data_IF_488050533701
#
_entry.id   IF_488050533701
#
_cell.length_a   1.000
_cell.length_b   1.000
_cell.length_c   1.000
_cell.angle_alpha   90.00
_cell.angle_beta   90.00
_cell.angle_gamma   90.00
#
_symmetry.space_group_name_H-M   'P 1'
#
loop_
_entity.id
_entity.type
_entity.pdbx_description
1 polymer ?
#
# COMPACT_ATOMS: atom_id res chain seq x y z
N UNK A 1 95.29 11.61 -12.41
CA UNK A 1 95.79 10.52 -13.00
C UNK A 1 94.02 10.60 -13.19
N UNK A 2 93.60 9.87 -14.45
CA UNK A 2 92.00 9.57 -14.51
C UNK A 2 90.61 9.97 -14.39
N UNK A 3 90.44 10.60 -15.66
CA UNK A 3 88.83 10.82 -15.98
C UNK A 3 88.13 9.43 -15.77
N UNK A 4 86.51 9.75 -15.94
CA UNK A 4 85.43 9.05 -16.29
C UNK A 4 84.41 9.77 -16.07
N UNK A 5 83.55 10.40 -16.91
CA UNK A 5 82.76 10.41 -17.90
C UNK A 5 81.43 9.99 -17.10
N UNK A 6 80.48 10.76 -17.61
CA UNK A 6 78.73 11.03 -16.93
C UNK A 6 78.27 10.43 -18.19
N UNK A 7 77.26 9.50 -17.19
CA UNK A 7 76.20 8.71 -18.11
C UNK A 7 75.05 9.02 -17.30
N UNK A 8 74.07 9.59 -18.09
CA UNK A 8 72.58 10.29 -18.03
C UNK A 8 71.78 8.94 -18.25
N UNK A 9 71.00 8.46 -17.37
CA UNK A 9 69.67 8.05 -16.98
C UNK A 9 68.67 7.87 -17.12
N UNK A 10 67.63 8.31 -18.12
CA UNK A 10 66.47 8.88 -17.95
C UNK A 10 65.48 7.96 -17.52
N UNK A 11 65.08 8.12 -16.35
CA UNK A 11 63.50 7.45 -15.68
C UNK A 11 62.48 8.28 -16.18
N UNK A 12 62.30 6.91 -17.00
CA UNK A 12 60.21 6.88 -17.61
C UNK A 12 59.72 6.73 -16.28
N UNK A 13 58.53 8.03 -16.03
CA UNK A 13 57.58 7.56 -15.37
C UNK A 13 56.19 7.29 -16.39
N UNK A 14 56.05 6.04 -15.77
CA UNK A 14 54.84 5.05 -16.04
C UNK A 14 53.46 5.65 -15.58
N UNK A 15 52.67 6.53 -16.15
CA UNK A 15 51.47 7.37 -15.51
C UNK A 15 50.11 5.71 -15.86
N UNK A 16 50.75 5.36 -14.68
CA UNK A 16 49.02 4.54 -14.80
C UNK A 16 48.00 5.08 -14.15
N UNK A 17 47.22 5.12 -15.61
CA UNK A 17 46.13 5.46 -15.92
C UNK A 17 44.85 4.46 -14.75
N UNK A 18 44.43 5.12 -13.73
CA UNK A 18 43.51 3.60 -12.31
C UNK A 18 42.36 4.23 -12.86
N UNK A 19 41.24 3.47 -13.69
CA UNK A 19 40.38 3.37 -13.93
C UNK A 19 39.40 3.32 -12.20
N UNK A 20 38.55 4.75 -11.84
CA UNK A 20 37.84 4.13 -10.82
C UNK A 20 36.97 2.99 -10.81
N UNK A 21 37.42 1.69 -9.84
CA UNK A 21 36.38 0.39 -9.91
C UNK A 21 35.06 1.03 -9.09
N UNK A 22 34.01 1.17 -9.54
CA UNK A 22 33.11 1.66 -9.17
C UNK A 22 32.78 0.06 -8.06
N UNK A 23 32.87 0.45 -6.66
CA UNK A 23 32.65 -0.68 -6.06
C UNK A 23 30.87 -0.83 -6.11
N UNK A 24 30.72 -1.49 -6.76
CA UNK A 24 28.97 -1.84 -6.29
C UNK A 24 28.91 -2.17 -4.98
N UNK A 25 28.29 -1.50 -4.22
CA UNK A 25 27.65 -1.83 -2.64
C UNK A 25 27.59 -2.84 -2.61
N UNK A 26 27.38 -3.80 -1.76
CA UNK A 26 26.63 -5.12 -1.75
C UNK A 26 25.23 -5.04 -1.72
N UNK A 27 24.64 -5.76 -1.85
CA UNK A 27 22.66 -5.38 -1.82
C UNK A 27 22.55 -4.94 -0.14
N UNK A 28 21.76 -4.10 -0.25
CA UNK A 28 21.44 -4.10 1.22
C UNK A 28 20.58 -4.76 2.10
N UNK A 29 21.02 -5.71 3.14
CA UNK A 29 20.53 -6.51 3.65
C UNK A 29 19.01 -6.25 3.77
N UNK A 30 17.82 -6.43 3.34
CA UNK A 30 16.85 -6.32 3.48
C UNK A 30 16.45 -6.17 5.75
N UNK A 31 15.80 -5.17 5.64
CA UNK A 31 15.01 -4.82 7.37
C UNK A 31 13.87 -5.44 7.29
N UNK A 32 14.50 -6.39 8.62
CA UNK A 32 12.77 -6.89 8.64
C UNK A 32 12.26 -6.90 9.98
N UNK A 33 12.55 -5.69 10.65
CA UNK A 33 12.14 -5.27 11.88
C UNK A 33 12.37 -5.96 12.85
N UNK A 34 11.30 -6.47 13.46
CA UNK A 34 11.22 -7.39 14.87
C UNK A 34 10.86 -9.14 14.11
N UNK A 35 10.69 -8.99 12.74
CA UNK A 35 10.83 -10.43 12.18
C UNK A 35 12.39 -11.53 12.35
N UNK A 36 12.79 -12.08 13.11
CA UNK A 36 14.02 -12.67 13.07
C UNK A 36 14.25 -13.11 11.96
N UNK A 37 15.19 -12.86 11.42
CA UNK A 37 15.67 -13.95 10.30
C UNK A 37 14.62 -14.19 9.43
N UNK A 38 13.63 -14.31 8.60
CA UNK A 38 12.38 -14.84 7.80
C UNK A 38 13.05 -15.77 6.81
N UNK A 39 12.42 -16.75 6.35
CA UNK A 39 13.10 -17.84 5.47
C UNK A 39 11.95 -16.73 4.01
N UNK A 40 12.91 -16.44 3.05
CA UNK A 40 12.33 -15.90 1.92
C UNK A 40 12.66 -17.11 0.90
N UNK A 41 11.59 -17.16 0.01
CA UNK A 41 10.73 -17.85 -0.77
C UNK A 41 10.69 -17.62 -2.25
N UNK A 42 11.87 -17.51 -3.28
CA UNK A 42 11.48 -16.80 -4.53
C UNK A 42 10.96 -16.94 -5.75
N UNK A 43 9.88 -16.51 -6.65
CA UNK A 43 9.52 -17.73 -7.30
C UNK A 43 10.48 -17.08 -8.67
N UNK A 44 10.94 -18.27 -10.06
CA UNK A 44 11.72 -18.15 -10.81
C UNK A 44 11.33 -17.24 -12.17
N UNK A 45 9.68 -16.92 -11.57
CA UNK A 45 8.70 -15.79 -13.00
C UNK A 45 8.35 -14.75 -12.08
N UNK A 46 7.60 -14.25 -12.82
CA UNK A 46 6.34 -13.08 -12.50
C UNK A 46 5.81 -13.20 -11.21
N UNK A 47 5.76 -12.35 -10.17
CA UNK A 47 4.85 -13.00 -9.15
C UNK A 47 3.52 -12.65 -8.79
N UNK A 48 3.15 -13.88 -8.41
CA UNK A 48 1.61 -13.64 -8.39
C UNK A 48 0.82 -13.31 -7.36
N UNK A 49 1.93 -13.80 -6.20
CA UNK A 49 1.15 -13.49 -4.84
C UNK A 49 2.16 -13.27 -3.91
N UNK A 50 2.11 -12.38 -2.54
CA UNK A 50 2.92 -12.41 -1.72
C UNK A 50 2.32 -13.03 -0.33
N UNK A 51 2.75 -13.81 0.23
CA UNK A 51 2.68 -14.88 1.34
C UNK A 51 3.28 -14.47 2.32
N UNK A 52 2.69 -14.36 3.95
CA UNK A 52 3.86 -14.27 4.56
C UNK A 52 2.93 -15.33 5.26
N UNK A 53 3.77 -16.66 5.59
CA UNK A 53 3.21 -18.11 6.40
C UNK A 53 3.57 -17.94 7.47
N UNK A 54 3.20 -17.74 8.88
CA UNK A 54 3.74 -18.24 10.02
C UNK A 54 3.54 -19.71 10.58
N UNK A 55 4.39 -20.14 10.79
CA UNK A 55 4.70 -21.62 11.80
C UNK A 55 3.46 -21.67 12.80
N UNK A 56 3.28 -23.12 13.32
CA UNK A 56 2.69 -23.44 14.49
C UNK A 56 3.62 -23.09 15.54
N UNK A 57 3.38 -23.65 16.94
CA UNK A 57 3.89 -23.49 18.23
C UNK A 57 5.23 -24.39 17.96
N UNK A 58 5.44 -24.77 17.22
CA UNK A 58 6.74 -25.82 17.27
C UNK A 58 7.52 -25.20 16.56
N UNK A 59 7.32 -24.09 15.88
CA UNK A 59 8.11 -23.30 14.59
C UNK A 59 8.34 -23.54 13.31
N UNK A 60 9.44 -23.47 12.20
CA UNK A 60 9.46 -23.63 11.18
C UNK A 60 10.48 -24.63 11.09
N UNK A 61 9.64 -25.60 10.40
CA UNK A 61 10.21 -26.74 9.87
C UNK A 61 9.85 -27.86 8.50
N UNK A 62 10.03 -28.73 8.14
CA UNK A 62 9.84 -29.58 7.34
C UNK A 62 8.55 -29.43 6.76
N UNK A 63 7.50 -28.83 7.38
CA UNK A 63 6.58 -29.11 7.12
C UNK A 63 5.83 -27.47 6.29
N UNK A 64 6.66 -26.77 6.94
CA UNK A 64 6.26 -24.95 6.60
C UNK A 64 7.47 -25.28 5.25
N UNK A 65 8.33 -25.80 5.28
CA UNK A 65 9.82 -25.34 4.16
C UNK A 65 8.61 -26.07 2.84
N UNK A 66 8.03 -27.31 2.90
CA UNK A 66 7.22 -27.52 1.94
C UNK A 66 6.24 -27.55 1.37
N UNK A 67 5.51 -26.51 2.50
CA UNK A 67 4.35 -25.60 1.53
C UNK A 67 5.00 -24.31 0.91
N UNK A 68 6.30 -23.94 1.62
CA UNK A 68 6.47 -22.40 0.81
C UNK A 68 6.81 -22.92 -0.53
N UNK A 69 7.42 -23.87 -0.62
CA UNK A 69 8.17 -24.42 -1.92
C UNK A 69 7.07 -24.66 -2.96
N UNK A 70 6.15 -25.31 -2.59
CA UNK A 70 4.50 -25.44 -3.41
C UNK A 70 4.32 -24.55 -4.01
N UNK A 71 4.08 -23.28 -2.75
CA UNK A 71 3.10 -21.89 -3.29
C UNK A 71 4.48 -21.34 -4.08
N UNK A 72 5.75 -21.54 -3.96
CA UNK A 72 6.69 -21.01 -4.68
C UNK A 72 6.65 -21.24 -5.81
N UNK A 73 6.56 -22.76 -6.14
CA UNK A 73 6.78 -23.22 -7.67
C UNK A 73 5.28 -22.19 -8.26
N UNK A 74 4.26 -21.56 -7.94
CA UNK A 74 3.42 -21.19 -8.33
C UNK A 74 3.01 -19.86 -8.51
N UNK A 75 4.34 -19.74 -8.43
CA UNK A 75 4.42 -17.90 -8.59
C UNK A 75 4.49 -16.76 -7.40
N UNK A 76 3.86 -17.17 -6.08
CA UNK A 76 4.07 -16.98 -4.71
C UNK A 76 5.47 -16.71 -4.37
N UNK A 77 5.83 -15.06 -3.68
CA UNK A 77 6.64 -14.68 -3.08
C UNK A 77 6.81 -15.48 -1.92
N UNK A 78 7.19 -16.25 -1.16
CA UNK A 78 6.80 -16.31 0.63
C UNK A 78 7.66 -15.87 1.43
N UNK A 79 7.27 -15.38 2.60
CA UNK A 79 8.09 -15.08 3.63
C UNK A 79 7.88 -15.80 4.88
N UNK A 80 8.56 -16.38 5.04
CA UNK A 80 8.24 -17.90 6.15
C UNK A 80 8.39 -17.25 7.80
N UNK A 81 7.84 -17.17 8.96
CA UNK A 81 7.80 -16.20 10.04
C UNK A 81 7.66 -17.48 11.17
N UNK A 82 9.27 -17.73 11.26
CA UNK A 82 8.88 -18.87 13.14
C UNK A 82 8.45 -18.43 13.83
N UNK A 83 7.33 -18.64 14.53
CA UNK A 83 6.36 -18.53 15.65
C UNK A 83 7.23 -18.31 16.72
N UNK A 84 7.83 -19.01 17.81
CA UNK A 84 8.56 -19.29 18.97
C UNK A 84 9.92 -17.82 18.65
N UNK A 85 10.47 -17.44 17.85
CA UNK A 85 11.52 -16.63 17.50
C UNK A 85 10.85 -15.37 17.54
N UNK A 86 9.69 -14.89 16.50
CA UNK A 86 9.07 -13.90 16.33
C UNK A 86 8.61 -13.78 17.71
N UNK A 87 8.11 -14.71 18.59
CA UNK A 87 6.88 -14.41 20.14
C UNK A 87 8.39 -13.64 20.88
N UNK A 88 9.27 -14.27 20.52
CA UNK A 88 10.94 -14.26 22.11
C UNK A 88 11.44 -12.66 20.94
N UNK A 89 11.29 -12.54 20.11
CA UNK A 89 11.62 -10.73 19.37
C UNK A 89 10.49 -9.91 19.81
N UNK A 90 9.06 -10.01 19.93
CA UNK A 90 8.58 -9.10 19.88
C UNK A 90 8.19 -8.70 21.62
N UNK A 91 8.27 -10.18 22.38
CA UNK A 91 8.70 -9.66 23.66
C UNK A 91 9.77 -8.65 23.93
N UNK A 92 10.84 -8.14 23.55
CA UNK A 92 12.04 -7.14 23.70
C UNK A 92 11.74 -6.06 22.94
N UNK A 93 10.69 -5.58 21.91
CA UNK A 93 10.18 -4.41 21.79
C UNK A 93 10.47 -3.32 22.38
N UNK A 94 11.07 -2.03 22.57
CA UNK A 94 10.96 -0.99 23.50
C UNK A 94 9.91 -0.56 23.93
N UNK A 95 8.76 -0.98 22.60
CA UNK A 95 7.55 -0.11 23.14
C UNK A 95 6.12 -0.25 23.71
N UNK A 96 4.91 1.25 24.09
CA UNK A 96 4.24 0.80 25.06
C UNK A 96 3.08 -0.31 24.44
N UNK A 97 3.27 -0.52 23.12
CA UNK A 97 2.60 -1.79 22.86
C UNK A 97 2.92 -2.29 21.22
N UNK A 98 3.06 -3.57 21.36
CA UNK A 98 2.99 -4.29 20.28
C UNK A 98 2.60 -3.97 18.60
N UNK A 99 3.28 -3.16 17.69
CA UNK A 99 2.69 -3.42 16.54
C UNK A 99 3.65 -4.05 15.05
N UNK A 100 3.02 -5.27 14.54
CA UNK A 100 3.89 -6.06 13.46
C UNK A 100 3.12 -5.68 12.24
N UNK A 101 2.18 -5.00 11.89
CA UNK A 101 2.15 -4.52 10.68
C UNK A 101 3.08 -4.13 9.62
N UNK A 102 3.70 -3.08 10.50
CA UNK A 102 4.79 -2.25 9.69
C UNK A 102 5.81 -3.17 8.72
N UNK A 103 6.55 -3.83 9.60
CA UNK A 103 7.18 -5.13 9.71
C UNK A 103 7.32 -5.89 8.19
N UNK A 104 5.83 -5.66 8.28
CA UNK A 104 4.89 -6.89 7.63
C UNK A 104 5.18 -6.18 6.29
N UNK A 105 4.46 -5.05 6.07
CA UNK A 105 4.30 -4.23 4.62
C UNK A 105 5.92 -3.52 4.16
N UNK A 106 6.60 -2.96 5.18
CA UNK A 106 7.98 -2.93 4.76
C UNK A 106 8.72 -4.31 4.13
N UNK A 107 8.79 -4.98 5.05
CA UNK A 107 9.55 -6.63 4.15
C UNK A 107 8.81 -6.82 2.95
N UNK A 108 7.75 -7.38 2.83
CA UNK A 108 6.82 -7.34 1.77
C UNK A 108 7.32 -6.60 0.23
N UNK A 109 7.37 -5.01 0.71
CA UNK A 109 7.94 -4.15 -0.34
C UNK A 109 9.17 -4.12 -0.94
N UNK A 110 10.32 -4.37 0.08
CA UNK A 110 11.84 -4.58 0.41
C UNK A 110 11.51 -5.91 -0.70
N UNK A 111 11.10 -7.18 -0.44
CA UNK A 111 11.54 -8.03 -0.87
C UNK A 111 10.93 -8.33 -2.11
N UNK A 112 9.97 -8.02 -2.78
CA UNK A 112 9.14 -7.86 -4.37
C UNK A 112 9.91 -6.57 -5.04
N UNK A 113 10.25 -5.57 -4.81
CA UNK A 113 11.52 -4.50 -5.14
C UNK A 113 12.69 -5.42 -5.32
N UNK A 114 13.18 -6.27 -4.80
CA UNK A 114 14.67 -6.92 -4.46
C UNK A 114 14.70 -7.96 -6.04
N UNK A 115 13.12 -8.87 -6.35
CA UNK A 115 12.68 -9.36 -7.97
C UNK A 115 12.73 -8.25 -8.83
N UNK A 116 12.72 -7.02 -9.02
CA UNK A 116 12.22 -6.24 -9.85
C UNK A 116 10.91 -6.55 -10.40
N UNK A 117 10.42 -7.26 -9.35
CA UNK A 117 8.74 -7.41 -10.02
C UNK A 117 8.26 -5.92 -10.64
N UNK A 118 7.29 -6.15 -11.46
CA UNK A 118 6.39 -4.80 -12.30
C UNK A 118 5.29 -4.06 -11.56
N UNK A 119 4.69 -5.30 -10.53
CA UNK A 119 3.19 -5.04 -9.84
C UNK A 119 3.48 -5.17 -8.17
N UNK A 120 3.44 -4.41 -7.50
CA UNK A 120 2.98 -5.11 -5.99
C UNK A 120 2.12 -5.66 -5.83
N UNK A 121 2.30 -7.12 -4.92
CA UNK A 121 1.14 -7.92 -4.48
C UNK A 121 0.87 -7.68 -2.97
N UNK A 122 -0.10 -7.21 -2.06
CA UNK A 122 0.14 -7.04 -0.56
C UNK A 122 -0.09 -7.94 -0.24
N UNK A 123 0.66 -8.65 1.06
CA UNK A 123 0.83 -9.65 1.77
C UNK A 123 -0.61 -10.11 2.13
N UNK A 124 -0.98 -11.43 2.07
CA UNK A 124 -1.31 -12.61 2.40
C UNK A 124 -1.25 -12.94 3.68
N UNK A 125 -2.01 -12.82 4.90
CA UNK A 125 -1.06 -13.49 6.57
C UNK A 125 -1.47 -15.19 6.46
N UNK A 126 -1.11 -15.78 6.76
CA UNK A 126 -1.95 -17.53 6.65
C UNK A 126 -0.45 -18.00 7.91
N UNK A 127 -1.12 -18.65 8.90
CA UNK A 127 -1.09 -19.63 9.86
C UNK A 127 -1.82 -20.92 10.23
N UNK A 128 -1.70 -21.73 11.20
CA UNK A 128 -2.13 -22.87 11.16
C UNK A 128 -1.84 -22.70 12.83
N UNK A 129 -2.96 -23.33 13.95
CA UNK A 129 -3.01 -23.27 15.39
C UNK A 129 -2.40 -21.82 15.79
N UNK A 130 -1.37 -22.17 16.38
CA UNK A 130 -0.53 -20.86 16.92
C UNK A 130 -0.43 -20.12 15.35
N UNK A 131 0.28 -20.41 14.64
CA UNK A 131 0.35 -19.12 14.00
C UNK A 131 -0.64 -18.63 13.32
N UNK A 132 -2.20 -19.62 13.19
CA UNK A 132 -3.41 -18.86 12.74
C UNK A 132 -4.06 -17.84 13.61
N UNK A 133 -3.79 -17.71 15.35
CA UNK A 133 -4.27 -16.92 16.03
C UNK A 133 -3.69 -15.80 16.05
N UNK A 134 -2.10 -15.80 15.50
CA UNK A 134 -1.45 -14.67 15.50
C UNK A 134 -1.78 -13.91 14.24
N UNK A 135 -1.88 -14.25 13.48
CA UNK A 135 -2.74 -14.25 11.96
C UNK A 135 -4.05 -12.97 12.17
N UNK A 136 -4.80 -14.12 13.13
CA UNK A 136 -6.24 -13.29 13.33
C UNK A 136 -5.87 -11.74 14.37
N UNK A 137 -4.86 -11.86 15.32
CA UNK A 137 -4.80 -10.78 16.17
C UNK A 137 -4.18 -10.18 14.88
N UNK A 138 -2.98 -9.51 14.34
CA UNK A 138 -2.95 -9.18 13.29
C UNK A 138 -3.47 -8.30 12.39
N UNK A 139 -4.79 -9.21 12.06
CA UNK A 139 -5.68 -8.43 11.83
C UNK A 139 -6.62 -7.03 12.24
N UNK A 140 -6.44 -7.56 13.65
CA UNK A 140 -6.95 -6.76 15.06
C UNK A 140 -6.10 -4.90 14.84
N UNK A 141 -5.29 -5.22 14.25
CA UNK A 141 -4.56 -3.95 14.39
C UNK A 141 -3.98 -3.72 12.87
N UNK A 142 -4.63 -3.83 11.64
CA UNK A 142 -3.92 -3.94 10.39
C UNK A 142 -4.96 -2.67 9.88
N UNK A 143 -4.48 -1.81 9.11
CA UNK A 143 -5.18 -0.83 8.58
C UNK A 143 -5.76 -1.26 7.38
N UNK A 144 -7.00 -0.70 6.96
CA UNK A 144 -7.64 -0.99 5.23
C UNK A 144 -6.50 -1.16 4.24
N UNK A 145 -6.93 -1.63 3.46
CA UNK A 145 -6.34 -2.35 2.48
C UNK A 145 -4.53 -2.60 2.40
N UNK A 146 -4.00 -2.62 3.45
CA UNK A 146 -2.76 -2.60 3.54
C UNK A 146 -1.96 -4.66 3.25
N UNK A 147 -3.13 -5.15 3.93
CA UNK A 147 -3.17 -6.82 4.05
C UNK A 147 -4.05 -7.14 2.99
N UNK A 148 -3.59 -8.19 1.90
CA UNK A 148 -4.72 -8.68 1.15
C UNK A 148 -6.13 -9.81 1.05
N UNK A 149 -5.33 -10.82 2.64
CA UNK A 149 -6.02 -11.78 3.38
C UNK A 149 -5.70 -12.04 4.27
N UNK A 150 -6.67 -12.78 5.51
CA UNK A 150 -6.03 -14.07 6.27
C UNK A 150 -6.32 -14.74 6.57
N UNK A 151 -5.66 -15.99 6.80
CA UNK A 151 -6.10 -17.06 6.35
C UNK A 151 -5.62 -18.06 7.43
N UNK A 152 -6.63 -18.04 8.08
CA UNK A 152 -6.28 -18.68 9.85
C UNK A 152 -7.12 -20.36 9.69
N UNK A 153 -5.97 -21.31 9.78
CA UNK A 153 -6.53 -22.85 10.12
C UNK A 153 -6.24 -23.43 11.10
N UNK A 154 -7.71 -23.65 11.93
CA UNK A 154 -7.25 -24.18 13.52
C UNK A 154 -6.95 -22.87 14.69
N UNK A 155 -7.29 -21.66 14.41
CA UNK A 155 -6.72 -20.87 15.07
C UNK A 155 -6.83 -21.00 16.54
N UNK A 156 -5.79 -20.96 17.50
CA UNK A 156 -6.18 -20.52 19.18
C UNK A 156 -6.43 -19.57 19.30
N UNK A 157 -6.97 -19.58 20.72
CA UNK A 157 -7.99 -18.16 21.41
C UNK A 157 -6.89 -17.21 21.30
N UNK A 158 -5.41 -17.75 22.21
CA UNK A 158 -5.06 -16.38 23.02
C UNK A 158 -3.76 -16.28 22.12
N UNK A 159 -2.70 -15.28 22.32
CA UNK A 159 -1.49 -15.01 21.60
C UNK A 159 -0.80 -14.56 22.26
N UNK A 160 0.15 -15.93 22.78
CA UNK A 160 1.34 -15.50 24.08
C UNK A 160 1.81 -14.40 24.32
N UNK A 161 1.72 -13.32 24.50
CA UNK A 161 2.32 -11.90 24.54
C UNK A 161 1.53 -11.25 26.20
N UNK A 162 2.87 -11.30 26.37
CA UNK A 162 3.04 -10.24 27.79
C UNK A 162 2.25 -8.78 27.61
N UNK A 163 2.73 -8.13 26.58
CA UNK A 163 2.44 -6.98 26.07
C UNK A 163 1.28 -7.03 25.04
N UNK A 164 0.27 -6.00 25.12
CA UNK A 164 -0.87 -5.98 24.23
C UNK A 164 -0.40 -5.27 22.99
N UNK A 165 -0.95 -5.65 21.32
CA UNK A 165 -1.14 -4.88 20.02
C UNK A 165 -1.52 -3.53 20.30
N UNK A 166 -1.02 -2.78 19.34
CA UNK A 166 -1.32 -1.23 19.28
C UNK A 166 -2.45 -1.20 18.42
N UNK A 167 -3.75 -1.55 19.22
CA UNK A 167 -5.29 -1.40 18.91
C UNK A 167 -6.07 -1.28 19.72
N UNK A 168 -7.02 -0.85 18.94
CA UNK A 168 -8.67 -0.08 19.69
C UNK A 168 -9.33 -1.21 19.87
N UNK A 169 -8.68 -2.81 19.48
CA UNK A 169 -9.91 -3.53 19.96
C UNK A 169 -9.71 -4.22 21.26
N UNK A 170 -10.83 -4.78 21.55
CA UNK A 170 -11.16 -5.51 22.73
C UNK A 170 -9.82 -6.35 23.07
N UNK A 171 -9.31 -6.64 24.06
CA UNK A 171 -8.07 -7.20 24.48
C UNK A 171 -8.64 -7.98 25.90
N UNK A 172 -8.37 -9.19 26.21
CA UNK A 172 -8.91 -10.38 27.26
C UNK A 172 -7.79 -11.12 27.85
N UNK A 173 -6.70 -10.48 28.16
CA UNK A 173 -5.79 -11.52 29.44
C UNK A 173 -6.27 -12.65 29.72
N UNK A 174 -5.67 -13.74 29.60
CA UNK A 174 -5.88 -14.72 30.01
C UNK A 174 -4.78 -15.83 30.56
N UNK A 175 -4.80 -16.64 31.49
CA UNK A 175 -3.55 -17.84 31.03
C UNK A 175 -2.75 -17.82 30.01
N UNK A 176 -1.66 -17.68 29.79
CA UNK A 176 -1.21 -17.88 28.80
C UNK A 176 -1.06 -17.26 27.69
N UNK A 177 -1.50 -15.68 27.76
CA UNK A 177 -1.85 -14.77 26.70
C UNK A 177 -2.61 -13.69 27.05
N UNK A 178 -3.00 -13.11 25.41
CA UNK A 178 -4.06 -12.28 25.44
C UNK A 178 -4.98 -12.97 24.25
N UNK A 179 -6.48 -13.22 24.38
CA UNK A 179 -7.57 -13.10 23.24
C UNK A 179 -7.85 -11.75 22.52
N UNK A 180 -7.91 -11.50 21.78
CA UNK A 180 -8.11 -10.26 21.07
C UNK A 180 -9.26 -10.40 19.92
N UNK A 181 -10.54 -9.54 20.27
CA UNK A 181 -11.19 -9.30 18.91
C UNK A 181 -10.76 -8.38 18.09
N UNK A 182 -11.53 -8.47 16.94
CA UNK A 182 -11.27 -7.11 15.91
C UNK A 182 -11.73 -5.91 16.34
N UNK A 183 -11.29 -4.75 15.73
CA UNK A 183 -11.47 -3.50 15.89
C UNK A 183 -13.20 -3.32 14.95
N UNK A 184 -13.82 -2.54 15.80
CA UNK A 184 -15.30 -2.58 15.51
C UNK A 184 -15.50 -1.81 14.03
N UNK A 185 -16.43 -2.05 13.40
CA UNK A 185 -16.52 -1.40 11.62
C UNK A 185 -16.35 -3.02 10.72
N UNK A 186 -16.18 -2.31 9.48
CA UNK A 186 -15.47 -3.29 8.55
C UNK A 186 -14.46 -3.97 9.04
N UNK A 187 -13.91 -5.24 8.32
CA UNK A 187 -12.76 -5.95 8.43
C UNK A 187 -11.82 -5.30 7.19
N UNK A 188 -10.41 -5.05 7.97
CA UNK A 188 -9.31 -4.03 7.14
C UNK A 188 -8.89 -5.19 5.53
N UNK A 189 -9.41 -6.46 5.83
CA UNK A 189 -8.91 -7.64 4.78
C UNK A 189 -9.96 -8.36 5.01
N UNK A 190 -10.60 -9.39 3.93
CA UNK A 190 -10.96 -10.83 4.04
C UNK A 190 -10.38 -11.55 4.93
N UNK A 191 -11.24 -12.02 5.55
CA UNK A 191 -10.96 -13.25 6.53
C UNK A 191 -11.23 -14.15 6.20
N UNK A 192 -10.47 -15.40 6.55
CA UNK A 192 -10.62 -16.83 6.02
C UNK A 192 -10.05 -17.64 7.25
N UNK A 193 -11.27 -18.32 7.49
CA UNK A 193 -10.96 -19.67 8.92
C UNK A 193 -11.65 -20.28 8.47
N UNK A 194 -10.66 -22.21 8.56
CA UNK A 194 -11.25 -23.48 8.42
C UNK A 194 -10.88 -23.83 9.71
N UNK A 195 -12.43 -24.50 10.30
CA UNK A 195 -11.72 -25.78 11.63
C UNK A 195 -11.73 -26.94 10.87
N UNK A 196 -10.92 -28.27 11.04
CA UNK A 196 -11.24 -29.38 10.75
C UNK A 196 -11.79 -29.91 12.65
N UNK A 197 -11.57 -31.30 12.38
CA UNK A 197 -12.02 -31.83 13.52
C UNK A 197 -11.00 -32.09 14.98
N UNK A 198 -9.85 -31.51 14.64
CA UNK A 198 -8.96 -31.38 15.35
C UNK A 198 -8.66 -30.24 16.29
N UNK A 199 -9.50 -29.00 15.59
CA UNK A 199 -9.57 -27.77 15.98
C UNK A 199 -9.26 -27.51 17.40
N UNK A 200 -8.66 -26.83 18.43
CA UNK A 200 -8.61 -26.65 19.81
C UNK A 200 -10.35 -26.03 20.23
N UNK A 201 -10.74 -26.52 21.00
CA UNK A 201 -12.13 -26.11 20.87
C UNK A 201 -12.02 -24.84 21.98
N UNK A 202 -11.41 -23.93 22.32
CA UNK A 202 -11.55 -22.48 22.91
C UNK A 202 -10.88 -21.71 21.46
N UNK A 203 -10.42 -22.33 20.43
CA UNK A 203 -10.25 -21.88 19.25
C UNK A 203 -11.46 -21.68 18.45
N UNK A 204 -11.82 -22.57 18.59
CA UNK A 204 -13.22 -22.70 17.87
C UNK A 204 -14.46 -22.23 18.38
N UNK A 205 -14.62 -22.14 19.82
CA UNK A 205 -15.28 -20.67 20.21
C UNK A 205 -15.12 -19.69 19.98
N UNK A 206 -13.92 -18.99 19.60
CA UNK A 206 -13.57 -17.87 19.64
C UNK A 206 -13.67 -17.22 18.42
N UNK A 207 -13.22 -18.25 17.48
CA UNK A 207 -13.66 -17.93 16.04
C UNK A 207 -15.10 -17.48 15.78
N UNK A 208 -15.75 -18.12 16.26
CA UNK A 208 -17.43 -18.04 16.48
C UNK A 208 -17.91 -17.34 17.04
N UNK A 209 -17.09 -16.66 17.80
CA UNK A 209 -17.49 -14.98 18.95
C UNK A 209 -17.20 -14.28 17.84
N UNK A 210 -16.05 -14.13 17.03
CA UNK A 210 -15.93 -12.76 15.70
C UNK A 210 -16.59 -13.15 15.00
N UNK A 211 -16.74 -14.57 14.19
CA UNK A 211 -18.39 -14.35 13.40
C UNK A 211 -19.17 -13.54 14.22
N UNK A 212 -19.80 -14.08 14.66
CA UNK A 212 -20.89 -13.74 14.96
C UNK A 212 -21.07 -12.10 15.43
N UNK A 213 -20.01 -11.04 15.59
CA UNK A 213 -19.76 -9.58 15.34
C UNK A 213 -19.33 -9.23 14.09
N UNK A 214 -18.54 -9.74 12.83
CA UNK A 214 -18.28 -9.43 12.11
C UNK A 214 -18.79 -10.74 10.95
N UNK A 215 -20.02 -10.44 10.39
CA UNK A 215 -20.41 -11.52 9.40
C UNK A 215 -19.88 -12.00 8.32
N UNK A 216 -18.58 -10.74 8.03
CA UNK A 216 -18.25 -10.73 6.83
C UNK A 216 -16.99 -11.72 6.47
N UNK A 217 -16.79 -12.63 8.05
CA UNK A 217 -15.38 -14.02 8.18
C UNK A 217 -16.14 -15.02 7.45
N UNK A 218 -15.16 -15.34 6.63
CA UNK A 218 -15.49 -16.92 5.63
C UNK A 218 -15.16 -17.88 7.18
N UNK A 219 -16.12 -18.49 8.02
CA UNK A 219 -15.55 -19.45 8.44
C UNK A 219 -16.50 -21.07 8.19
N UNK A 220 -15.74 -21.80 7.77
CA UNK A 220 -16.11 -22.87 7.23
C UNK A 220 -15.49 -24.10 8.13
N UNK A 221 -16.10 -25.34 8.45
CA UNK A 221 -15.56 -27.00 8.91
C UNK A 221 -15.40 -27.70 7.47
N UNK A 222 -13.80 -28.43 7.70
CA UNK A 222 -13.79 -28.97 6.40
C UNK A 222 -13.02 -30.76 6.90
N UNK A 223 -12.98 -31.35 6.56
CA UNK A 223 -12.90 -32.77 6.02
C UNK A 223 -11.36 -33.12 6.31
N UNK A 224 -10.27 -32.02 5.65
CA UNK A 224 -9.22 -32.22 5.25
C UNK A 224 -8.27 -31.90 6.70
N UNK A 225 -6.85 -32.97 6.37
CA UNK A 225 -6.11 -31.46 7.55
C UNK A 225 -5.81 -30.44 7.28
N UNK A 226 -5.17 -29.90 8.35
CA UNK A 226 -4.82 -28.72 8.45
C UNK A 226 -3.83 -27.91 7.17
N UNK A 227 -3.17 -28.44 7.16
CA UNK A 227 -2.16 -28.63 6.38
C UNK A 227 -2.86 -28.91 4.88
N UNK A 228 -3.38 -29.75 4.29
CA UNK A 228 -4.05 -29.57 3.07
C UNK A 228 -5.06 -28.67 3.16
N UNK A 229 -6.05 -28.33 4.38
CA UNK A 229 -6.63 -26.79 4.25
C UNK A 229 -6.20 -25.97 3.79
N UNK A 230 -5.23 -25.19 4.37
CA UNK A 230 -4.20 -24.19 4.01
C UNK A 230 -3.52 -24.68 2.91
N UNK A 231 -2.93 -25.15 2.60
CA UNK A 231 -2.49 -25.70 1.10
C UNK A 231 -3.51 -25.40 0.14
N UNK A 232 -4.63 -25.54 0.30
CA UNK A 232 -5.69 -25.90 -0.98
C UNK A 232 -6.02 -24.13 -0.85
N UNK A 233 -6.34 -23.69 0.32
CA UNK A 233 -6.73 -22.43 0.38
C UNK A 233 -6.23 -21.38 -0.83
N UNK A 234 -4.64 -21.10 -0.39
CA UNK A 234 -3.57 -20.90 -0.76
C UNK A 234 -3.54 -21.08 -2.49
N UNK A 235 -3.62 -22.07 -2.30
CA UNK A 235 -3.41 -22.51 -3.85
C UNK A 235 -4.11 -21.75 -5.15
N UNK A 236 -5.63 -22.14 -4.54
CA UNK A 236 -6.85 -21.33 -4.99
C UNK A 236 -6.94 -19.97 -4.97
N UNK A 237 -6.40 -19.16 -3.87
CA UNK A 237 -6.44 -17.49 -4.20
C UNK A 237 -4.85 -17.49 -4.82
N UNK A 238 -3.99 -17.96 -5.22
CA UNK A 238 -3.30 -17.61 -6.30
C UNK A 238 -3.87 -17.82 -7.24
N UNK A 239 -4.30 -19.03 -7.46
CA UNK A 239 -4.87 -19.24 -9.04
C UNK A 239 -5.80 -18.19 -9.41
N UNK A 240 -6.47 -17.76 -8.48
CA UNK A 240 -7.87 -17.05 -8.79
C UNK A 240 -6.94 -15.47 -9.08
N UNK A 241 -6.30 -15.26 -8.26
CA UNK A 241 -5.43 -13.81 -8.10
C UNK A 241 -5.02 -13.77 -9.99
N UNK A 242 -4.31 -14.67 -10.07
CA UNK A 242 -3.82 -15.12 -11.64
C UNK A 242 -4.68 -15.09 -12.67
N UNK A 243 -6.03 -14.83 -12.03
CA UNK A 243 -7.37 -14.63 -13.81
C UNK A 243 -8.05 -13.46 -13.43
N UNK A 244 -7.57 -12.50 -12.45
CA UNK A 244 -8.55 -11.56 -11.78
C UNK A 244 -7.76 -10.48 -13.43
N UNK A 245 -9.08 -10.34 -14.21
CA UNK A 245 -8.78 -8.61 -14.65
C UNK A 245 -9.19 -7.74 -13.93
N UNK A 246 -8.17 -7.19 -13.67
CA UNK A 246 -7.98 -5.50 -13.34
C UNK A 246 -9.14 -4.69 -14.43
N UNK A 247 -9.85 -3.98 -13.56
CA UNK A 247 -10.57 -2.71 -14.66
C UNK A 247 -9.74 -2.21 -15.10
N UNK A 248 -9.89 -1.78 -16.24
CA UNK A 248 -9.03 -1.30 -17.52
C UNK A 248 -7.46 -1.76 -17.89
N UNK A 249 -7.17 -2.79 -17.01
CA UNK A 249 -6.00 -3.47 -16.66
C UNK A 249 -4.96 -2.56 -15.57
N UNK A 250 -6.01 -1.71 -14.51
CA UNK A 250 -5.47 -1.00 -13.92
C UNK A 250 -5.90 -1.33 -12.51
N UNK A 251 -4.92 -0.52 -11.37
CA UNK A 251 -5.14 -1.04 -9.85
C UNK A 251 -6.53 0.05 -9.54
N UNK A 252 -7.62 -0.26 -9.86
CA UNK A 252 -8.63 0.53 -9.51
C UNK A 252 -9.48 0.10 -8.78
N UNK A 253 -10.26 0.91 -7.63
CA UNK A 253 -11.18 0.87 -6.50
C UNK A 253 -12.26 1.34 -7.31
N UNK A 254 -13.36 0.45 -7.58
CA UNK A 254 -14.42 1.68 -8.28
C UNK A 254 -15.47 1.67 -7.06
N UNK A 255 -16.19 2.97 -6.25
CA UNK A 255 -17.12 3.21 -5.41
C UNK A 255 -18.17 3.98 -6.67
N UNK A 256 -19.40 2.92 -6.99
CA UNK A 256 -20.36 3.35 -7.05
C UNK A 256 -21.12 3.97 -6.81
N UNK A 257 -21.98 4.87 -7.08
CA UNK A 257 -23.23 5.57 -6.63
C UNK A 257 -24.13 5.99 -7.41
N UNK A 258 -25.40 6.17 -7.71
CA UNK A 258 -26.31 6.90 -8.52
C UNK A 258 -26.32 8.64 -8.40
N UNK A 259 -25.45 9.44 -9.50
CA UNK A 259 -24.73 10.53 -10.08
C UNK A 259 -25.90 11.80 -9.50
N UNK A 260 -25.37 12.52 -8.17
CA UNK A 260 -26.54 13.41 -7.92
C UNK A 260 -26.03 14.55 -8.38
N UNK A 261 -24.84 14.88 -8.91
CA UNK A 261 -24.23 16.26 -9.45
C UNK A 261 -23.70 16.21 -11.00
N UNK A 262 -24.22 14.99 -11.74
CA UNK A 262 -23.77 14.94 -12.84
C UNK A 262 -22.20 14.62 -13.13
N UNK A 263 -21.16 14.57 -12.21
CA UNK A 263 -20.12 14.46 -12.09
C UNK A 263 -19.84 13.03 -11.61
N UNK A 264 -18.44 12.42 -11.83
CA UNK A 264 -17.55 11.62 -11.09
C UNK A 264 -16.72 12.34 -11.02
N UNK A 265 -15.66 11.01 -9.73
CA UNK A 265 -14.33 11.75 -8.67
C UNK A 265 -13.29 10.57 -9.43
N UNK A 266 -12.36 11.43 -10.31
CA UNK A 266 -11.37 10.57 -10.23
C UNK A 266 -9.85 10.66 -9.20
N UNK A 267 -9.77 9.74 -7.75
CA UNK A 267 -8.77 10.07 -7.37
C UNK A 267 -7.13 9.63 -7.36
N UNK A 268 -6.15 10.35 -7.25
CA UNK A 268 -4.79 9.48 -7.32
C UNK A 268 -4.63 9.68 -5.78
N UNK A 269 -3.97 8.39 -5.33
CA UNK A 269 -3.84 8.15 -3.84
C UNK A 269 -2.60 8.47 -3.86
N UNK A 270 -2.16 9.00 -2.27
CA UNK A 270 -0.75 8.84 -1.63
C UNK A 270 -0.10 7.95 -2.11
N UNK A 271 1.45 7.98 -1.92
CA UNK A 271 2.53 6.86 -2.07
C UNK A 271 2.19 5.59 -1.55
N UNK A 272 1.33 5.50 -0.38
CA UNK A 272 0.76 4.60 0.38
C UNK A 272 -0.35 3.51 -0.26
N UNK A 273 -0.33 4.06 -1.76
CA UNK A 273 -2.04 3.08 -2.10
C UNK A 273 -3.36 3.91 -1.44
N UNK A 274 -4.35 2.65 -2.18
CA UNK A 274 -5.66 3.17 -1.64
C UNK A 274 -5.95 2.92 -0.62
N UNK A 275 -5.57 3.66 0.51
CA UNK A 275 -6.05 3.21 1.94
C UNK A 275 -6.48 4.78 2.70
N UNK A 276 -7.20 4.73 3.78
CA UNK A 276 -7.06 5.96 4.70
C UNK A 276 -7.75 7.29 4.61
N UNK A 277 -7.27 7.83 4.33
CA UNK A 277 -7.37 9.81 3.28
C UNK A 277 -8.28 9.31 2.18
N UNK A 278 -7.43 8.41 1.19
CA UNK A 278 -7.51 8.15 -0.28
C UNK A 278 -9.24 7.73 -0.30
N UNK A 279 -9.13 6.56 0.73
CA UNK A 279 -10.35 5.52 0.61
C UNK A 279 -11.53 6.10 1.32
N UNK A 280 -11.56 7.10 2.48
CA UNK A 280 -12.65 7.81 3.46
C UNK A 280 -12.98 9.02 2.54
N UNK A 281 -12.00 9.88 1.61
CA UNK A 281 -12.17 10.93 0.97
C UNK A 281 -13.34 10.67 -0.12
N UNK A 282 -12.94 8.99 -0.69
CA UNK A 282 -14.08 8.29 -1.49
C UNK A 282 -15.16 7.93 -1.23
N UNK A 283 -15.32 7.56 -0.27
CA UNK A 283 -16.37 6.88 0.24
C UNK A 283 -17.76 8.14 0.68
N UNK A 284 -16.56 9.40 1.45
CA UNK A 284 -17.65 10.92 1.74
C UNK A 284 -18.05 10.91 0.68
N UNK A 285 -17.82 10.96 -0.73
CA UNK A 285 -17.84 11.61 -1.87
C UNK A 285 -19.05 10.63 -2.79
N UNK A 286 -18.79 9.11 -2.27
CA UNK A 286 -19.79 8.03 -3.25
C UNK A 286 -21.32 9.08 -1.75
N UNK A 287 -21.40 8.57 -0.98
CA UNK A 287 -22.35 9.17 -0.05
C UNK A 287 -23.48 10.57 -0.83
N UNK A 288 -22.25 11.32 -0.63
CA UNK A 288 -22.58 12.37 -1.41
C UNK A 288 -23.45 12.19 -3.08
N UNK A 289 -23.40 10.89 -3.29
CA UNK A 289 -23.84 10.35 -4.87
C UNK A 289 -22.47 11.36 -5.80
N UNK A 290 -21.52 11.02 -5.68
CA UNK A 290 -20.41 11.36 -6.79
C UNK A 290 -19.75 9.76 -6.86
N UNK A 291 -19.63 9.33 -7.99
CA UNK A 291 -19.08 8.10 -7.89
C UNK A 291 -18.03 7.72 -8.09
N UNK A 292 -16.96 7.11 -7.43
CA UNK A 292 -15.45 7.34 -7.93
C UNK A 292 -14.82 6.26 -8.54
N UNK A 293 -13.56 6.47 -9.00
CA UNK A 293 -13.01 6.06 -9.55
C UNK A 293 -11.46 5.88 -8.74
N UNK A 294 -11.28 5.26 -7.78
CA UNK A 294 -9.56 5.25 -7.14
C UNK A 294 -8.35 4.77 -8.05
N UNK A 295 -7.56 5.10 -7.77
CA UNK A 295 -6.33 4.68 -8.61
C UNK A 295 -5.28 4.43 -7.31
N UNK A 296 -4.91 3.16 -6.81
CA UNK A 296 -3.99 2.72 -6.04
C UNK A 296 -2.21 3.39 -6.76
N UNK A 297 -2.17 4.43 -6.35
CA UNK A 297 -0.65 4.72 -6.95
C UNK A 297 0.23 4.19 -6.93
N UNK A 298 0.53 3.19 -5.35
CA UNK A 298 1.72 2.25 -5.02
C UNK A 298 1.56 1.14 -6.18
N UNK A 299 0.71 1.08 -6.51
CA UNK A 299 0.64 -0.42 -7.47
C UNK A 299 0.54 0.11 -8.66
N UNK A 300 -0.20 0.87 -8.99
CA UNK A 300 0.30 1.80 -10.05
C UNK A 300 1.54 2.54 -10.69
N UNK A 301 2.62 3.02 -9.74
CA UNK A 301 3.95 3.43 -9.58
C UNK A 301 4.78 2.77 -9.33
N UNK A 302 4.21 1.51 -8.94
CA UNK A 302 5.54 0.76 -8.56
C UNK A 302 6.92 0.27 -9.01
N UNK A 303 6.72 0.71 -10.62
CA UNK A 303 7.50 0.47 -11.67
C UNK A 303 7.42 2.18 -12.26
N UNK A 304 8.74 2.70 -12.89
CA UNK A 304 8.48 4.07 -13.65
C UNK A 304 7.99 3.88 -14.58
N UNK A 305 6.71 4.77 -14.18
CA UNK A 305 5.83 5.31 -15.88
C UNK A 305 6.87 6.25 -16.76
N UNK A 306 6.06 6.70 -17.89
CA UNK A 306 6.34 7.69 -18.71
C UNK A 306 5.05 8.69 -18.42
N UNK A 307 5.50 9.60 -18.06
CA UNK A 307 4.27 11.11 -18.22
C UNK A 307 2.63 10.69 -19.04
N UNK A 308 2.98 10.54 -20.32
CA UNK A 308 2.04 10.53 -21.65
C UNK A 308 1.38 8.65 -21.08
N UNK A 309 2.04 8.12 -20.91
CA UNK A 309 1.22 6.63 -20.29
C UNK A 309 0.12 7.14 -19.35
N UNK A 310 0.48 7.77 -17.86
CA UNK A 310 -0.10 8.43 -17.05
C UNK A 310 -1.40 8.71 -17.54
N UNK A 311 -1.33 9.80 -18.77
CA UNK A 311 -2.44 10.69 -18.80
C UNK A 311 -3.34 9.63 -20.25
N UNK A 312 -2.58 8.74 -20.89
CA UNK A 312 -3.42 7.84 -21.65
C UNK A 312 -4.31 7.31 -20.73
N UNK A 313 -4.11 6.66 -19.53
CA UNK A 313 -4.56 5.51 -18.87
C UNK A 313 -5.95 6.73 -17.98
N UNK A 314 -5.57 8.11 -17.31
CA UNK A 314 -6.64 8.77 -17.17
C UNK A 314 -7.61 8.91 -18.11
N UNK A 315 -7.27 9.35 -19.25
CA UNK A 315 -8.28 9.31 -20.69
C UNK A 315 -8.96 8.12 -20.86
N UNK A 316 -8.70 7.00 -20.88
CA UNK A 316 -8.98 5.46 -20.65
C UNK A 316 -10.01 5.45 -19.38
N UNK A 317 -9.87 5.89 -18.26
CA UNK A 317 -10.67 6.01 -17.09
C UNK A 317 -11.99 6.89 -17.20
N UNK A 318 -11.70 8.16 -17.47
CA UNK A 318 -12.73 9.32 -18.06
C UNK A 318 -13.73 8.59 -18.78
N UNK A 319 -12.86 8.08 -20.30
CA UNK A 319 -13.64 8.12 -21.60
C UNK A 319 -14.64 6.56 -20.50
N UNK A 320 -14.52 5.36 -20.35
CA UNK A 320 -14.64 4.41 -19.57
C UNK A 320 -16.03 5.09 -18.53
N UNK A 321 -15.99 5.79 -17.64
CA UNK A 321 -16.59 5.74 -16.75
C UNK A 321 -17.56 6.86 -16.22
N UNK A 322 -17.38 7.68 -17.48
CA UNK A 322 -18.12 9.21 -17.63
C UNK A 322 -19.32 8.05 -19.28
N UNK A 323 -19.30 7.62 -19.66
CA UNK A 323 -19.96 6.55 -20.66
C UNK A 323 -21.53 5.86 -19.25
N UNK A 324 -20.25 5.15 -18.95
CA UNK A 324 -20.78 4.10 -18.02
C UNK A 324 -21.79 4.57 -16.76
N UNK A 325 -21.59 5.71 -15.92
CA UNK A 325 -22.45 6.53 -15.44
C UNK A 325 -23.51 7.50 -15.75
N UNK A 326 -23.29 7.65 -17.04
CA UNK A 326 -24.24 9.25 -17.49
C UNK A 326 -23.89 10.28 -17.52
N UNK A 327 -22.67 10.61 -16.66
CA UNK A 327 -22.29 11.71 -16.58
C UNK A 327 -21.10 12.80 -17.53
N UNK A 328 -21.44 14.68 -17.07
CA UNK A 328 -20.79 14.63 -17.92
C UNK A 328 -19.60 15.42 -17.92
N UNK A 329 -19.48 15.66 -16.28
CA UNK A 329 -18.13 16.91 -15.36
C UNK A 329 -17.19 15.17 -14.79
N UNK A 330 -16.14 15.65 -14.69
CA UNK A 330 -14.86 15.19 -14.20
C UNK A 330 -14.36 15.89 -13.06
N UNK A 331 -14.20 15.47 -11.98
CA UNK A 331 -13.80 16.16 -10.75
C UNK A 331 -12.40 14.54 -10.35
N UNK A 332 -10.81 15.89 -10.69
CA UNK A 332 -9.58 15.07 -10.56
C UNK A 332 -9.01 15.38 -9.02
N UNK A 333 -8.74 14.60 -7.94
CA UNK A 333 -8.21 14.43 -6.84
C UNK A 333 -7.00 13.91 -6.35
N UNK A 334 -5.97 14.31 -5.99
CA UNK A 334 -4.75 13.66 -5.43
C UNK A 334 -4.45 14.04 -4.25
N UNK A 335 -4.00 12.98 -3.80
CA UNK A 335 -3.12 13.52 -2.54
C UNK A 335 -2.10 13.30 -2.03
N UNK A 336 -0.65 14.03 -2.04
CA UNK A 336 0.51 14.02 -1.40
C UNK A 336 1.13 13.36 -2.83
N UNK A 337 1.61 12.26 -3.08
CA UNK A 337 2.70 12.16 -4.24
C UNK A 337 1.36 12.19 -5.98
N UNK A 338 -0.08 11.60 -5.51
CA UNK A 338 -0.77 12.03 -6.17
C UNK A 338 -1.36 13.58 -6.96
N UNK A 339 -0.82 14.42 -6.06
CA UNK A 339 -1.78 15.32 -6.09
C UNK A 339 -0.22 15.84 -7.30
N UNK A 340 0.61 15.35 -6.49
CA UNK A 340 2.37 16.11 -7.59
C UNK A 340 1.95 15.51 -8.81
N UNK A 341 1.47 14.35 -9.03
CA UNK A 341 1.79 13.98 -10.84
C UNK A 341 0.66 14.34 -11.40
N UNK A 342 -0.38 15.00 -10.88
CA UNK A 342 -2.01 15.47 -11.79
C UNK A 342 -1.74 16.27 -12.13
N UNK A 343 -0.73 17.66 -12.08
CA UNK A 343 -0.72 18.72 -12.92
C UNK A 343 -0.38 18.38 -14.52
N UNK A 344 0.92 17.68 -14.12
CA UNK A 344 1.30 16.96 -15.34
C UNK A 344 0.50 15.88 -15.95
N UNK A 345 0.01 15.36 -15.74
CA UNK A 345 -1.00 14.41 -16.21
C UNK A 345 -2.39 14.94 -17.05
N UNK A 346 -2.79 15.82 -16.50
CA UNK A 346 -3.79 16.92 -17.04
C UNK A 346 -3.06 17.89 -17.95
N UNK A 347 -2.24 18.13 -17.99
CA UNK A 347 -1.72 18.49 -19.20
C UNK A 347 -1.91 17.92 -20.60
N UNK A 348 -1.15 16.69 -20.51
CA UNK A 348 -1.13 15.94 -21.55
C UNK A 348 -2.45 15.18 -21.97
N UNK A 349 -3.58 15.38 -21.38
CA UNK A 349 -4.37 14.80 -21.88
C UNK A 349 -5.31 15.27 -23.14
N UNK A 350 -5.87 14.39 -23.99
CA UNK A 350 -6.87 14.75 -25.10
C UNK A 350 -7.95 15.82 -24.95
N UNK A 351 -7.35 17.27 -26.14
CA UNK A 351 -8.63 18.37 -25.47
C UNK A 351 -9.86 17.81 -25.07
N UNK A 352 -10.62 17.36 -25.73
CA UNK A 352 -11.32 16.25 -25.35
C UNK A 352 -12.24 16.04 -23.85
N UNK A 353 -11.34 15.32 -23.07
CA UNK A 353 -11.56 14.58 -21.87
C UNK A 353 -11.05 15.80 -20.64
N UNK A 354 -10.14 16.69 -21.34
CA UNK A 354 -9.50 17.78 -20.63
C UNK A 354 -11.11 19.09 -20.40
N UNK A 355 -11.64 19.08 -21.22
CA UNK A 355 -12.91 19.76 -21.48
C UNK A 355 -13.97 19.39 -20.45
N UNK A 356 -13.99 18.14 -19.75
CA UNK A 356 -14.79 17.56 -18.66
C UNK A 356 -14.28 17.52 -17.16
N UNK A 357 -12.80 17.94 -16.81
CA UNK A 357 -12.95 18.37 -16.02
C UNK A 357 -13.19 19.97 -15.59
N UNK A 358 -13.74 19.71 -14.54
CA UNK A 358 -14.80 20.88 -14.17
C UNK A 358 -13.71 21.19 -12.76
N UNK A 359 -12.66 20.38 -11.81
CA UNK A 359 -12.38 20.46 -10.91
C UNK A 359 -11.52 19.68 -10.89
N UNK A 360 -9.97 20.14 -9.77
CA UNK A 360 -8.86 19.35 -9.81
C UNK A 360 -8.44 19.79 -8.08
N UNK A 361 -8.84 19.17 -7.47
CA UNK A 361 -8.38 19.22 -6.05
C UNK A 361 -7.05 18.42 -5.72
N UNK A 362 -5.95 19.50 -5.03
CA UNK A 362 -4.76 18.74 -4.36
C UNK A 362 -4.17 18.98 -3.27
N UNK A 363 -4.34 17.47 -2.81
CA UNK A 363 -4.47 17.58 -0.90
C UNK A 363 -3.33 17.15 -0.87
N UNK A 364 -1.94 18.24 0.31
CA UNK A 364 -0.70 17.78 0.64
C UNK A 364 -0.26 18.41 -0.45
N UNK A 365 0.14 19.07 -1.39
CA UNK A 365 0.83 18.58 -2.57
C UNK A 365 2.61 18.98 -2.16
N UNK A 366 2.93 18.20 -2.93
CA UNK A 366 4.57 18.34 -3.03
C UNK A 366 5.09 18.81 -4.19
N UNK A 367 6.49 19.77 -4.20
CA UNK A 367 7.03 19.98 -5.29
C UNK A 367 7.41 19.47 -6.19
N UNK A 368 8.21 18.35 -5.91
CA UNK A 368 8.73 17.32 -6.66
C UNK A 368 8.08 16.35 -7.01
N UNK A 369 8.04 15.90 -8.81
CA UNK A 369 7.23 15.29 -9.54
C UNK A 369 8.07 13.93 -9.70
N UNK A 370 7.87 12.55 -8.85
CA UNK A 370 8.58 11.40 -8.63
C UNK A 370 7.18 10.21 -10.19
N UNK A 371 7.92 9.78 -11.15
CA UNK A 371 6.82 8.46 -11.25
C UNK A 371 7.56 7.42 -11.38
N UNK A 372 7.89 7.23 -10.00
CA UNK A 372 8.09 5.78 -9.47
C UNK A 372 7.86 6.11 -8.25
N UNK A 373 7.78 5.43 -7.06
CA UNK A 373 7.70 5.25 -5.86
C UNK A 373 8.47 4.43 -5.47
N UNK A 374 9.66 4.84 -4.73
CA UNK A 374 11.14 4.30 -4.31
C UNK A 374 10.87 4.06 -2.48
N UNK A 375 10.83 2.72 -2.38
CA UNK A 375 10.93 2.63 -1.07
C UNK A 375 12.03 3.29 0.46
N UNK A 376 12.58 3.79 -0.86
CA UNK A 376 13.68 4.63 0.10
C UNK A 376 12.97 6.04 0.17
N UNK A 377 12.12 6.48 -0.44
CA UNK A 377 11.23 7.80 -0.33
C UNK A 377 10.06 7.41 0.79
N UNK A 378 9.51 6.80 1.51
CA UNK A 378 8.84 6.02 2.55
C UNK A 378 9.70 6.30 3.58
N UNK A 379 11.12 6.21 3.57
CA UNK A 379 12.14 5.87 5.06
C UNK A 379 12.79 7.65 4.72
N UNK A 380 12.12 8.38 4.32
CA UNK A 380 12.44 10.03 4.28
C UNK A 380 13.42 10.40 3.42
N UNK A 381 13.91 9.79 2.58
CA UNK A 381 14.37 10.00 1.50
C UNK A 381 13.86 11.29 0.12
N UNK A 382 13.94 12.09 0.35
CA UNK A 382 13.46 13.07 -1.53
C UNK A 382 14.20 12.04 -2.47
N UNK A 383 12.97 12.01 -3.32
CA UNK A 383 13.31 11.41 -4.71
C UNK A 383 14.30 12.51 -5.08
N UNK A 384 14.74 11.95 -6.67
CA UNK A 384 15.56 12.79 -7.60
C UNK A 384 14.61 13.63 -8.29
N UNK A 385 12.99 14.15 -8.31
CA UNK A 385 12.39 14.87 -8.76
C UNK A 385 12.57 15.32 -10.55
N UNK A 386 12.93 13.59 -10.96
CA UNK A 386 13.26 13.41 -12.34
C UNK A 386 12.09 13.73 -12.96
N UNK A 387 10.54 13.90 -12.43
CA UNK A 387 9.44 13.81 -13.62
C UNK A 387 9.18 15.10 -13.67
N UNK A 388 9.74 16.31 -12.84
CA UNK A 388 9.80 18.30 -13.11
C UNK A 388 9.10 18.51 -11.46
N UNK A 389 8.47 19.71 -11.79
CA UNK A 389 7.66 20.52 -10.44
C UNK A 389 6.51 20.79 -10.81
N UNK A 390 5.91 20.20 -10.09
CA UNK A 390 4.06 20.12 -10.07
C UNK A 390 3.81 22.01 -9.77
N UNK A 391 4.18 22.97 -9.30
CA UNK A 391 3.45 24.12 -9.13
C UNK A 391 4.28 24.64 -10.71
N UNK A 392 5.14 24.87 -11.22
CA UNK A 392 5.55 24.97 -12.97
C UNK A 392 4.53 23.88 -13.69
N UNK A 393 3.80 23.08 -13.48
CA UNK A 393 2.65 22.27 -14.46
C UNK A 393 1.60 23.13 -13.37
N UNK A 394 1.40 23.19 -12.99
CA UNK A 394 0.02 24.18 -12.60
C UNK A 394 -0.55 25.11 -12.72
N UNK A 395 0.98 26.09 -13.24
CA UNK A 395 1.12 27.59 -14.17
C UNK A 395 0.48 27.31 -15.67
N UNK A 396 0.09 25.86 -16.54
CA UNK A 396 -0.34 25.94 -18.03
C UNK A 396 -1.68 26.19 -17.61
N UNK A 397 -2.12 25.10 -16.46
CA UNK A 397 -3.51 25.29 -16.23
C UNK A 397 -4.74 26.34 -15.27
N UNK A 398 -5.90 25.99 -16.04
CA UNK A 398 -6.30 27.74 -15.69
C UNK A 398 -6.66 27.42 -13.88
N UNK A 399 -6.31 28.92 -13.57
CA UNK A 399 -6.57 28.29 -11.71
C UNK A 399 -7.94 28.27 -11.24
N UNK A 400 -8.91 28.43 -12.35
CA UNK A 400 -10.49 28.44 -11.86
C UNK A 400 -11.32 26.89 -11.09
N UNK A 401 -10.38 26.00 -12.09
CA UNK A 401 -10.44 24.61 -11.75
C UNK A 401 -9.65 24.10 -10.85
N UNK A 402 -8.69 24.47 -10.52
CA UNK A 402 -7.76 24.28 -9.23
C UNK A 402 -8.22 24.59 -7.67
N UNK A 403 -8.08 23.79 -6.96
CA UNK A 403 -8.42 23.83 -5.43
C UNK A 403 -7.08 22.77 -5.06
N UNK A 404 -6.27 23.88 -3.91
CA UNK A 404 -4.83 23.30 -3.32
C UNK A 404 -5.24 23.10 -1.75
N UNK A 405 -5.67 22.46 -1.04
CA UNK A 405 -6.02 22.49 0.15
C UNK A 405 -4.55 21.53 1.45
N UNK A 406 -3.94 22.24 2.26
CA UNK A 406 -3.00 21.84 2.96
C UNK A 406 -3.22 21.72 4.74
N UNK A 407 -2.59 21.38 4.97
CA UNK A 407 -2.23 21.24 6.71
C UNK A 407 -1.85 22.32 7.11
N UNK A 408 -2.27 23.03 8.21
CA UNK A 408 -1.17 24.36 8.77
C UNK A 408 -0.12 23.95 9.08
N UNK A 409 0.63 22.82 9.86
CA UNK A 409 1.42 22.49 10.42
C UNK A 409 2.98 21.92 9.13
N UNK A 410 2.04 21.83 7.66
CA UNK A 410 2.93 21.76 6.99
C UNK A 410 3.70 22.68 6.29
N UNK A 411 4.62 23.04 6.25
CA UNK A 411 5.28 23.74 6.22
C UNK A 411 6.23 23.83 4.47
N UNK A 412 5.91 22.33 3.87
CA UNK A 412 6.27 22.13 3.07
C UNK A 412 5.54 22.51 1.69
N UNK A 413 4.35 22.20 1.81
CA UNK A 413 3.27 22.71 1.04
C UNK A 413 3.18 23.75 0.25
N UNK A 414 3.54 23.90 -1.03
CA UNK A 414 3.61 25.12 -1.77
C UNK A 414 2.12 25.74 -2.21
N UNK A 415 1.23 25.41 -1.86
CA UNK A 415 -0.42 25.16 -1.41
C UNK A 415 -0.77 26.62 -1.24
N UNK A 416 -0.20 26.98 -0.03
CA UNK A 416 -0.42 28.61 0.32
C UNK A 416 0.29 29.99 -0.72
N UNK A 417 1.08 29.33 -1.18
CA UNK A 417 1.93 29.98 -2.03
C UNK A 417 1.05 30.43 -3.76
N UNK A 418 0.58 29.50 -3.94
CA UNK A 418 -0.47 29.64 -5.29
C UNK A 418 -1.79 30.65 -5.10
N UNK A 419 -2.08 31.43 -3.89
CA UNK A 419 -3.24 32.18 -3.73
C UNK A 419 -3.26 32.78 -4.56
N UNK A 420 -1.78 33.73 -4.87
CA UNK A 420 -1.29 34.90 -5.37
C UNK A 420 -1.53 34.68 -7.33
N UNK A 421 -1.74 33.68 -7.84
CA UNK A 421 -2.13 33.02 -8.94
C UNK A 421 -3.59 32.77 -9.66
N UNK A 422 -4.42 33.19 -8.15
CA UNK A 422 -5.68 33.01 -8.15
C UNK A 422 -6.45 31.59 -7.98
N UNK A 423 -5.34 30.68 -7.29
CA UNK A 423 -6.02 29.09 -7.16
C UNK A 423 -6.54 29.45 -5.98
N UNK A 424 -8.00 28.29 -5.76
CA UNK A 424 -8.19 28.61 -4.37
C UNK A 424 -7.47 27.52 -3.64
N UNK A 425 -7.03 28.70 -2.58
CA UNK A 425 -6.33 27.85 -1.24
C UNK A 425 -7.39 27.74 0.04
N UNK A 426 -6.68 26.08 0.44
CA UNK A 426 -7.65 25.85 2.20
C UNK A 426 -6.87 25.29 2.77
N UNK A 427 -7.12 26.29 3.76
CA UNK A 427 -5.82 25.55 5.18
C UNK A 427 -7.14 24.77 6.26
N UNK A 428 -6.47 23.87 6.51
CA UNK A 428 -7.21 22.71 7.45
C UNK A 428 -5.93 22.26 8.43
N UNK A 429 -7.03 22.27 9.54
CA UNK A 429 -5.76 22.00 10.90
C UNK A 429 -5.10 20.64 10.86
N UNK A 430 -3.84 20.87 11.21
CA UNK A 430 -2.83 19.70 11.54
C UNK A 430 -2.15 19.45 10.44
N UNK A 431 -1.19 18.50 10.25
CA UNK A 431 0.16 18.19 9.27
C UNK A 431 -0.43 17.75 7.84
N UNK A 432 0.25 16.67 7.33
CA UNK A 432 0.62 16.20 6.02
C UNK A 432 -0.70 15.18 5.78
N UNK A 433 -1.12 14.59 6.93
CA UNK A 433 -2.46 14.14 7.08
C UNK A 433 -3.88 14.35 7.55
N UNK A 434 -3.79 16.15 7.52
CA UNK A 434 -4.84 16.47 8.20
C UNK A 434 -5.54 16.09 9.32
N UNK A 435 -4.64 15.65 10.37
CA UNK A 435 -5.26 15.14 11.88
C UNK A 435 -6.64 14.57 11.60
N UNK A 436 -6.77 13.45 10.46
CA UNK A 436 -7.87 12.23 10.18
C UNK A 436 -8.96 13.07 9.96
N UNK A 437 -9.44 14.24 9.75
CA UNK A 437 -10.24 15.08 9.24
C UNK A 437 -10.62 15.47 7.93
N UNK A 438 -10.77 13.32 7.32
CA UNK A 438 -11.05 13.22 6.25
C UNK A 438 -12.68 13.57 5.41
N UNK A 439 -13.54 13.57 6.30
CA UNK A 439 -14.43 14.61 6.18
C UNK A 439 -14.87 16.05 6.03
N UNK A 440 -13.85 16.86 6.73
CA UNK A 440 -13.87 18.16 6.21
C UNK A 440 -13.22 18.29 4.78
N UNK A 441 -12.27 17.71 4.51
CA UNK A 441 -11.43 17.47 3.32
C UNK A 441 -12.98 17.52 2.14
N UNK A 442 -13.61 16.22 2.55
CA UNK A 442 -14.25 15.98 1.34
C UNK A 442 -15.61 17.06 1.31
N UNK A 443 -16.10 17.53 2.27
CA UNK A 443 -16.78 18.70 2.94
C UNK A 443 -16.35 19.86 1.44
N UNK A 444 -15.22 20.05 1.91
CA UNK A 444 -14.57 21.35 1.29
C UNK A 444 -14.52 21.15 -0.28
N UNK A 445 -13.92 20.19 -0.75
CA UNK A 445 -14.34 19.81 -2.38
C UNK A 445 -15.16 19.95 -2.90
N UNK A 446 -16.21 19.06 -2.30
CA UNK A 446 -17.75 18.93 -2.56
C UNK A 446 -18.44 20.60 -2.47
N UNK A 447 -18.19 21.15 -2.15
CA UNK A 447 -18.61 23.07 -2.08
C UNK A 447 -17.76 23.45 -2.93
N UNK A 448 -16.38 23.21 -2.88
CA UNK A 448 -15.92 23.97 -4.21
C UNK A 448 -16.50 23.67 -5.67
N UNK A 449 -16.56 22.15 -6.03
CA UNK A 449 -17.58 21.45 -7.02
C UNK A 449 -18.81 21.77 -7.02
N UNK A 450 -19.59 21.93 -6.05
CA UNK A 450 -20.77 22.91 -6.60
C UNK A 450 -20.69 24.28 -6.76
N UNK A 451 -19.90 24.56 -6.61
CA UNK A 451 -19.65 26.32 -6.79
C UNK A 451 -19.36 26.83 -8.34
N UNK A 452 -18.80 25.75 -8.72
CA UNK A 452 -18.06 25.28 -10.41
C UNK A 452 -18.98 25.32 -11.63
N UNK A 453 -19.89 24.11 -11.05
CA UNK A 453 -20.93 23.52 -11.98
C UNK A 453 -21.86 24.75 -12.08
N UNK A 454 -22.26 24.47 -13.77
CA UNK A 454 -23.69 25.46 -13.97
C UNK A 454 -24.75 24.79 -12.87
N UNK A 455 -25.08 26.67 -12.60
CA UNK A 455 -26.05 26.49 -11.49
C UNK A 455 -27.80 25.71 -12.56
N UNK A 456 -28.37 24.70 -12.21
CA UNK A 456 -29.98 24.29 -12.79
C UNK A 456 -30.24 25.85 -12.63
N UNK A 457 -31.28 26.10 -13.43
CA UNK A 457 -31.61 27.34 -13.95
C UNK A 457 -33.26 27.30 -12.93
#
# INVERSE_FOLDING_TARGET
>A
MNRFVTCIVSAALAVGISLPASAQQPPASLDSGLIPSPHIFKPSGAVTASVFLVSDAKGWGEREEKQAQALTEKGAVVVGIDFPSYMTSLAKDPQDCIYMISDIESLAQQVQRSLGNSSYHRPILAGIGAGGGLVLAMIAQSPPATIDEAIAVDPVASVPLTRQLCTPAVKTPVEGGIVYALTEGPLPAPVTVLTTPQADAAGKAHVQELEKAWNDIDLNDTDKTADEALSATLSDHIDAAANTSQPLGLPLTILDAEPKLDTMAIIYSGDGGWRDIDSEVGAALQAEGIPVVGMDALRYFWTELKPQQVADDLDRIIKNYRREWKVKNVLLIGYSFGASVLPATYNLLEPEQKSHVVQMSLLALAREVDYEISVTGWLGVAGDGKGGDSVEDLKKISPKIVQCIYGTDDDEDPCPTLAASGVATVAIEGGHHFDEDYKGLADHIVAALKSRLPQKP
#
